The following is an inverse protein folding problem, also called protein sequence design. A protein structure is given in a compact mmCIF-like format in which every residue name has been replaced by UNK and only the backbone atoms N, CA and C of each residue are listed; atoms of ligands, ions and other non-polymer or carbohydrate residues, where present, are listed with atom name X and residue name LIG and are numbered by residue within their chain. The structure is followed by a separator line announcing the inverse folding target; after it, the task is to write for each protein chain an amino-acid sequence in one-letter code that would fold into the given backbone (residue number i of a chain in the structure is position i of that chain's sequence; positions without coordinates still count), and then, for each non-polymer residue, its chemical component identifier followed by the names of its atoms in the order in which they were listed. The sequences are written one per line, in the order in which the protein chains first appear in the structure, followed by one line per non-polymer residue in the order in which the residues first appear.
data_IF_916178002645
#
_entry.id   IF_916178002645
#
_cell.length_a   1.000
_cell.length_b   1.000
_cell.length_c   1.000
_cell.angle_alpha   90.00
_cell.angle_beta   90.00
_cell.angle_gamma   90.00
#
_symmetry.space_group_name_H-M   'P 1'
#
loop_
_entity.id
_entity.type
_entity.pdbx_description
1 polymer ?
#
# COMPACT_ATOMS: atom_id res chain seq x y z
N UNK A 1 51.96 30.71 -13.98
CA UNK A 1 51.50 31.30 -13.14
C UNK A 1 49.92 31.89 -13.57
N UNK A 2 48.84 31.27 -13.82
CA UNK A 2 47.56 31.59 -14.53
C UNK A 2 46.22 32.51 -13.67
N UNK A 3 45.77 33.72 -13.58
CA UNK A 3 45.28 34.62 -13.75
C UNK A 3 44.02 34.11 -13.12
N UNK A 4 43.70 33.47 -12.26
CA UNK A 4 42.30 32.88 -11.67
C UNK A 4 42.15 32.92 -10.30
N UNK A 5 42.96 32.95 -9.44
CA UNK A 5 43.09 33.24 -8.02
C UNK A 5 42.46 34.33 -7.19
N UNK A 6 41.47 34.71 -7.79
CA UNK A 6 41.28 36.26 -6.91
C UNK A 6 39.63 36.59 -7.61
N UNK A 7 38.75 35.56 -8.05
CA UNK A 7 37.47 36.20 -7.97
C UNK A 7 36.45 35.44 -6.46
N UNK A 8 36.06 35.83 -5.50
CA UNK A 8 35.30 35.09 -5.05
C UNK A 8 33.70 35.36 -5.31
N UNK A 9 33.29 36.14 -6.21
CA UNK A 9 32.09 36.79 -6.72
C UNK A 9 31.22 35.63 -6.73
N UNK A 10 31.98 34.32 -6.87
CA UNK A 10 31.04 33.12 -7.27
C UNK A 10 30.31 32.48 -5.87
N UNK A 11 31.08 32.43 -4.67
CA UNK A 11 30.87 32.21 -3.38
C UNK A 11 29.50 32.58 -3.08
N UNK A 12 28.96 33.27 -2.96
CA UNK A 12 28.28 34.40 -2.88
C UNK A 12 26.92 34.46 -3.67
N UNK A 13 26.78 33.92 -5.10
CA UNK A 13 25.84 33.86 -6.03
C UNK A 13 25.03 32.79 -5.92
N UNK A 14 25.38 31.67 -5.69
CA UNK A 14 24.39 30.37 -5.22
C UNK A 14 23.65 29.80 -3.78
N UNK A 15 23.63 30.50 -2.83
CA UNK A 15 22.48 29.98 -2.07
C UNK A 15 21.03 30.77 -2.30
N UNK A 16 20.73 30.05 -3.11
CA UNK A 16 19.19 30.31 -3.42
C UNK A 16 18.55 29.34 -1.96
N UNK A 17 18.55 29.19 -0.78
CA UNK A 17 18.41 28.23 -0.15
C UNK A 17 16.81 27.75 -0.48
N UNK A 18 16.07 28.48 -1.71
CA UNK A 18 14.70 27.63 -2.06
C UNK A 18 15.29 26.62 -3.04
N UNK A 19 16.72 26.62 -3.63
CA UNK A 19 16.89 25.13 -4.96
C UNK A 19 17.34 24.32 -4.06
N UNK A 20 18.02 24.88 -2.40
CA UNK A 20 19.00 23.44 -1.88
C UNK A 20 18.00 22.39 -1.49
N UNK A 21 16.78 22.62 -1.00
CA UNK A 21 15.50 21.61 -0.69
C UNK A 21 15.35 20.82 -1.78
N UNK A 22 15.16 21.11 -3.07
CA UNK A 22 14.96 20.50 -4.31
C UNK A 22 16.27 19.50 -4.70
N UNK A 23 17.30 20.10 -4.69
CA UNK A 23 18.99 19.27 -4.71
C UNK A 23 18.77 18.10 -3.75
N UNK A 24 18.54 18.39 -2.27
CA UNK A 24 18.46 17.22 -1.54
C UNK A 24 17.62 16.16 -1.48
N UNK A 25 16.63 16.34 -2.34
CA UNK A 25 15.25 15.60 -2.69
C UNK A 25 16.20 14.62 -4.00
N UNK A 26 16.65 15.30 -4.83
CA UNK A 26 17.44 14.95 -5.73
C UNK A 26 18.39 13.77 -5.60
N UNK A 27 18.76 13.35 -4.25
CA UNK A 27 19.90 12.64 -3.79
C UNK A 27 19.00 10.81 -3.52
N UNK A 28 17.80 10.96 -3.83
CA UNK A 28 17.20 9.58 -4.13
C UNK A 28 18.04 8.73 -4.85
N UNK A 29 19.02 7.63 -4.60
CA UNK A 29 19.61 6.70 -5.88
C UNK A 29 18.62 6.42 -7.00
N UNK A 30 18.92 6.70 -7.99
CA UNK A 30 18.09 5.70 -8.79
C UNK A 30 17.53 4.29 -9.01
N UNK A 31 16.56 4.29 -8.55
CA UNK A 31 16.19 3.05 -7.82
C UNK A 31 16.04 1.83 -9.11
N UNK A 32 17.22 1.18 -9.12
CA UNK A 32 17.46 -0.15 -10.43
C UNK A 32 16.26 -0.89 -10.43
N UNK A 33 16.43 -1.40 -11.86
CA UNK A 33 15.19 -1.28 -12.16
C UNK A 33 14.31 -2.90 -11.87
N UNK A 34 15.16 -3.93 -11.15
CA UNK A 34 14.69 -4.96 -10.26
C UNK A 34 13.58 -4.47 -9.20
N UNK A 35 12.72 -4.81 -9.31
CA UNK A 35 11.87 -4.84 -7.78
C UNK A 35 12.29 -5.05 -6.40
N UNK A 36 12.37 -4.29 -5.33
CA UNK A 36 12.84 -4.41 -4.37
C UNK A 36 12.07 -5.30 -3.13
N UNK A 37 12.01 -5.53 -2.17
CA UNK A 37 11.72 -6.76 -1.18
C UNK A 37 10.40 -6.08 -0.93
N UNK A 38 10.25 -4.54 -0.12
CA UNK A 38 9.25 -3.70 0.45
C UNK A 38 8.42 -3.62 -0.84
N UNK A 39 8.75 -2.96 -1.96
CA UNK A 39 7.73 -2.83 -3.68
C UNK A 39 6.95 -4.36 -3.84
N UNK A 40 7.75 -5.98 -3.68
CA UNK A 40 6.86 -6.75 -3.54
C UNK A 40 6.20 -7.45 -2.37
N UNK A 41 6.44 -6.42 -1.17
CA UNK A 41 5.29 -6.45 -0.23
C UNK A 41 4.35 -5.28 -0.63
N UNK A 42 4.28 -4.43 -1.47
CA UNK A 42 3.65 -3.11 -1.96
C UNK A 42 2.19 -3.91 -3.17
N UNK A 43 2.88 -4.68 -3.99
CA UNK A 43 2.17 -5.19 -4.38
C UNK A 43 1.73 -6.37 -4.41
N UNK A 44 1.77 -7.60 -2.96
CA UNK A 44 1.13 -8.46 -2.81
C UNK A 44 -0.23 -7.76 -2.07
N UNK A 45 0.18 -6.55 -1.21
CA UNK A 45 -0.92 -5.77 -0.58
C UNK A 45 -1.90 -5.02 -1.59
N UNK A 46 -1.56 -4.77 -2.37
CA UNK A 46 -2.48 -4.30 -3.70
C UNK A 46 -3.38 -5.28 -4.41
N UNK A 47 -2.48 -6.40 -4.11
CA UNK A 47 -3.44 -7.35 -4.71
C UNK A 47 -4.26 -7.85 -3.85
N UNK A 48 -4.00 -7.89 -2.48
CA UNK A 48 -4.88 -8.74 -1.60
C UNK A 48 -5.82 -7.86 -1.29
N UNK A 49 -5.94 -6.67 -1.05
CA UNK A 49 -6.93 -5.60 -0.40
C UNK A 49 -8.41 -5.83 -1.55
N UNK A 50 -8.22 -5.72 -2.76
CA UNK A 50 -9.51 -6.40 -3.43
C UNK A 50 -9.79 -7.58 -3.24
N UNK A 51 -9.35 -8.66 -2.82
CA UNK A 51 -10.00 -9.92 -2.62
C UNK A 51 -10.19 -9.77 -0.90
N UNK A 52 -9.59 -8.85 -0.36
CA UNK A 52 -10.23 -8.68 1.28
C UNK A 52 -11.81 -8.24 1.24
N UNK A 53 -11.82 -7.21 0.22
CA UNK A 53 -13.11 -6.17 -0.02
C UNK A 53 -14.20 -6.76 -0.71
N UNK A 54 -13.83 -8.09 -2.03
CA UNK A 54 -14.58 -9.14 -2.09
C UNK A 54 -14.93 -9.86 -0.75
N UNK A 55 -14.20 -10.47 0.02
CA UNK A 55 -15.07 -11.01 1.23
C UNK A 55 -15.72 -10.72 2.29
N UNK A 56 -15.44 -8.88 2.22
CA UNK A 56 -16.36 -8.54 3.35
C UNK A 56 -17.57 -7.88 2.55
N UNK A 57 -17.57 -7.80 1.54
CA UNK A 57 -18.84 -7.95 0.46
C UNK A 57 -19.76 -8.72 0.61
N UNK A 58 -19.17 -10.18 0.37
CA UNK A 58 -19.59 -11.16 0.47
C UNK A 58 -20.34 -11.27 2.06
N UNK A 59 -19.82 -11.48 3.05
CA UNK A 59 -20.35 -12.02 4.49
C UNK A 59 -21.40 -10.56 4.50
N UNK A 60 -21.02 -9.33 4.08
CA UNK A 60 -22.54 -8.69 4.65
C UNK A 60 -23.95 -8.81 3.36
N UNK A 61 -23.36 -9.56 2.87
CA UNK A 61 -24.76 -10.17 2.32
C UNK A 61 -25.16 -11.16 2.70
N UNK A 62 -24.21 -12.05 3.02
CA UNK A 62 -24.45 -13.19 3.71
C UNK A 62 -25.55 -12.96 5.09
N UNK A 63 -25.05 -11.63 5.88
CA UNK A 63 -25.13 -11.40 7.28
C UNK A 63 -27.22 -10.82 7.05
N UNK A 64 -27.06 -9.79 5.75
CA UNK A 64 -28.39 -9.30 5.25
C UNK A 64 -29.74 -10.41 5.20
N UNK A 65 -29.63 -11.42 5.31
CA UNK A 65 -30.60 -12.54 5.06
C UNK A 65 -30.57 -13.41 6.98
N UNK A 66 -29.56 -13.09 7.32
CA UNK A 66 -28.99 -13.70 8.41
C UNK A 66 -30.53 -13.17 9.64
N UNK A 67 -30.70 -13.93 10.48
CA UNK A 67 -31.89 -13.79 11.64
C UNK A 67 -31.07 -13.72 12.79
N UNK A 68 -29.35 -13.30 12.97
CA UNK A 68 -28.99 -13.30 14.04
C UNK A 68 -29.20 -12.25 14.42
N UNK A 69 -29.40 -11.99 16.29
CA UNK A 69 -29.40 -10.88 17.33
C UNK A 69 -28.84 -9.79 16.74
N UNK A 70 -27.24 -10.37 16.59
CA UNK A 70 -25.52 -9.75 16.59
C UNK A 70 -25.20 -8.92 15.06
N UNK A 71 -26.58 -9.30 14.12
CA UNK A 71 -26.26 -9.00 12.62
C UNK A 71 -25.60 -7.27 12.43
N UNK A 72 -26.20 -6.24 13.21
CA UNK A 72 -26.15 -5.20 12.84
C UNK A 72 -24.80 -4.65 12.97
N UNK A 73 -24.32 -5.11 14.60
CA UNK A 73 -23.02 -4.92 14.86
C UNK A 73 -22.21 -5.42 13.74
N UNK A 74 -22.61 -6.60 13.38
CA UNK A 74 -21.30 -6.99 12.50
C UNK A 74 -21.11 -6.68 10.94
N UNK A 75 -22.73 -6.04 10.61
CA UNK A 75 -22.59 -5.22 9.16
C UNK A 75 -21.83 -3.53 9.64
N UNK A 76 -21.89 -3.51 11.06
CA UNK A 76 -21.44 -2.11 10.80
C UNK A 76 -19.49 -2.41 11.32
N UNK A 77 -19.15 -3.42 12.10
CA UNK A 77 -17.59 -4.02 12.26
C UNK A 77 -17.18 -3.87 10.44
N UNK A 78 -17.61 -4.95 9.70
CA UNK A 78 -17.48 -4.86 9.04
C UNK A 78 -16.86 -3.92 7.57
N UNK A 79 -18.46 -2.96 7.96
CA UNK A 79 -18.19 -1.49 7.27
C UNK A 79 -16.98 -0.68 7.52
N UNK A 80 -17.04 -0.58 8.50
CA UNK A 80 -15.80 -0.11 9.55
C UNK A 80 -14.13 -0.68 8.86
N UNK A 81 -14.32 -1.91 8.79
CA UNK A 81 -13.27 -2.40 8.39
C UNK A 81 -12.75 -2.87 6.86
N UNK A 82 -13.94 -2.35 5.66
CA UNK A 82 -13.97 -2.36 4.76
C UNK A 82 -13.42 -0.98 4.29
N UNK A 83 -14.17 0.29 5.13
CA UNK A 83 -13.28 1.71 5.05
C UNK A 83 -11.70 1.89 4.71
N UNK A 84 -11.43 1.08 6.30
CA UNK A 84 -10.32 1.15 6.23
C UNK A 84 -8.91 0.34 5.53
N UNK A 85 -9.76 -0.82 4.81
CA UNK A 85 -8.79 -1.44 3.68
C UNK A 85 -8.92 -0.69 2.52
N UNK A 86 -9.64 -0.16 2.42
CA UNK A 86 -10.33 0.76 1.40
C UNK A 86 -9.05 1.74 1.04
N UNK A 87 -8.87 2.89 2.18
CA UNK A 87 -8.12 3.78 2.08
C UNK A 87 -6.45 3.05 2.04
N UNK A 88 -6.21 1.81 2.73
CA UNK A 88 -4.66 1.62 2.78
C UNK A 88 -4.71 1.07 1.14
N UNK A 89 -5.49 0.55 0.75
CA UNK A 89 -5.83 -0.02 -1.02
C UNK A 89 -5.08 1.52 -1.90
N UNK A 90 -5.76 2.59 -1.55
CA UNK A 90 -5.80 3.95 -2.12
C UNK A 90 -4.06 4.39 -1.85
N UNK A 91 -4.09 4.55 -0.57
CA UNK A 91 -2.74 4.94 -0.26
C UNK A 91 -1.29 3.82 -0.90
N UNK A 92 -1.99 2.48 -0.66
CA UNK A 92 -0.84 1.93 -1.61
C UNK A 92 -0.67 1.95 -2.98
N UNK A 93 -1.90 1.66 -3.69
CA UNK A 93 -1.90 2.26 -5.41
C UNK A 93 -1.04 3.81 -5.35
N UNK A 94 -1.18 4.83 -4.84
CA UNK A 94 -0.53 6.52 -4.90
C UNK A 94 0.74 5.94 -5.09
N UNK A 95 1.25 4.73 -3.60
CA UNK A 95 2.48 5.01 -3.25
C UNK A 95 3.20 4.54 -4.68
N UNK A 96 2.69 2.89 -5.37
CA UNK A 96 3.41 2.12 -5.92
C UNK A 96 3.39 3.06 -7.53
N UNK A 97 2.23 3.98 -7.79
CA UNK A 97 2.46 4.78 -9.06
C UNK A 97 3.73 5.65 -8.51
N UNK A 98 3.73 6.21 -8.10
CA UNK A 98 5.26 7.14 -7.48
C UNK A 98 6.21 6.90 -7.53
N UNK A 99 6.41 5.41 -7.65
CA UNK A 99 7.60 4.26 -7.68
C UNK A 99 7.83 3.89 -9.16
N UNK A 100 6.60 4.30 -10.07
CA UNK A 100 6.72 3.68 -11.14
C UNK A 100 6.69 2.40 -11.34
N UNK A 101 5.43 1.43 -10.83
CA UNK A 101 5.15 0.13 -10.33
C UNK A 101 3.43 0.04 -11.22
N UNK A 102 3.46 -0.56 -11.92
CA UNK A 102 1.71 -0.96 -12.29
C UNK A 102 1.91 -2.32 -12.29
N UNK A 103 0.53 -2.79 -11.92
CA UNK A 103 0.03 -4.20 -11.64
C UNK A 103 -1.29 -4.07 -12.33
N UNK A 104 -1.30 -5.44 -13.33
CA UNK A 104 -2.15 -5.63 -14.18
C UNK A 104 -2.97 -7.20 -13.73
N UNK A 105 -4.06 -7.06 -13.55
CA UNK A 105 -5.03 -8.26 -13.55
C UNK A 105 -4.76 -9.51 -14.42
N UNK A 106 -4.44 -10.72 -13.74
CA UNK A 106 -4.44 -12.05 -14.65
C UNK A 106 -4.97 -13.10 -14.10
N UNK A 107 -4.56 -14.13 -14.62
CA UNK A 107 -5.46 -15.65 -14.67
C UNK A 107 -4.81 -16.24 -13.38
N UNK A 108 -6.01 -16.69 -13.17
CA UNK A 108 -5.98 -18.21 -12.01
C UNK A 108 -5.65 -19.51 -13.07
N UNK A 109 -4.81 -20.26 -12.36
CA UNK A 109 -4.29 -21.94 -13.21
C UNK A 109 -4.07 -22.55 -12.03
N UNK A 110 -4.44 -23.50 -11.97
CA UNK A 110 -4.18 -24.61 -10.78
C UNK A 110 -4.14 -24.13 -9.28
N UNK A 111 -5.02 -23.66 -9.16
CA UNK A 111 -5.15 -22.74 -7.61
C UNK A 111 -4.05 -21.93 -7.35
N UNK A 112 -3.08 -21.32 -8.65
CA UNK A 112 -2.65 -20.11 -8.18
C UNK A 112 -2.85 -19.08 -9.08
N UNK A 113 -2.98 -17.66 -8.60
CA UNK A 113 -2.94 -16.30 -8.90
C UNK A 113 -2.52 -15.50 -9.25
N UNK A 114 -1.81 -15.86 -10.06
CA UNK A 114 -1.32 -14.92 -11.34
C UNK A 114 -1.29 -13.25 -11.36
N UNK A 115 -0.48 -12.49 -11.04
CA UNK A 115 -0.02 -11.20 -11.58
C UNK A 115 0.99 -10.46 -12.24
N UNK A 116 0.68 -10.45 -13.66
CA UNK A 116 1.55 -9.10 -13.88
C UNK A 116 1.74 -8.04 -13.80
N UNK A 117 3.26 -7.75 -13.19
CA UNK A 117 3.49 -6.39 -12.99
C UNK A 117 4.60 -5.22 -13.75
N UNK A 118 4.98 -4.09 -13.96
CA UNK A 118 5.92 -3.74 -14.41
C UNK A 118 6.43 -2.95 -13.59
N UNK A 119 8.02 -2.64 -13.11
CA UNK A 119 8.16 -2.49 -12.62
C UNK A 119 9.41 -1.37 -13.06
N UNK A 120 9.51 -0.01 -13.19
CA UNK A 120 10.64 0.78 -14.20
C UNK A 120 11.16 0.68 -15.42
N UNK A 121 9.69 -0.60 -16.32
CA UNK A 121 9.80 -0.97 -17.11
C UNK A 121 9.93 -2.10 -17.29
N UNK A 122 10.46 -2.60 -16.48
CA UNK A 122 10.87 -4.57 -16.09
C UNK A 122 9.35 -4.97 -15.74
N UNK A 123 9.03 -6.09 -16.71
CA UNK A 123 7.74 -7.00 -16.62
C UNK A 123 8.72 -8.08 -15.72
N UNK A 124 7.24 -8.43 -15.11
CA UNK A 124 7.82 -10.03 -13.82
C UNK A 124 6.32 -10.31 -13.46
N UNK A 125 6.03 -11.35 -13.01
CA UNK A 125 4.69 -11.97 -12.39
C UNK A 125 5.25 -12.30 -11.30
N UNK A 126 4.03 -11.91 -10.28
CA UNK A 126 4.00 -12.76 -9.02
C UNK A 126 3.15 -13.48 -8.82
N UNK A 127 3.02 -14.94 -8.49
CA UNK A 127 2.04 -15.80 -8.35
C UNK A 127 1.69 -16.39 -6.79
N UNK A 128 0.74 -16.38 -6.55
CA UNK A 128 0.51 -16.66 -4.95
C UNK A 128 -0.71 -17.54 -5.04
N UNK A 129 -0.19 -19.30 -4.20
CA UNK A 129 -1.55 -19.92 -4.11
C UNK A 129 -2.56 -19.09 -3.16
N UNK A 130 -3.88 -19.79 -3.87
CA UNK A 130 -5.10 -19.08 -3.26
C UNK A 130 -5.32 -19.22 -1.92
N UNK A 131 -4.52 -20.71 -1.19
CA UNK A 131 -5.20 -20.78 0.07
C UNK A 131 -3.68 -20.72 1.03
N UNK A 132 -2.57 -20.04 0.44
CA UNK A 132 -2.06 -19.36 1.05
C UNK A 132 -2.62 -18.06 1.20
N UNK A 133 -2.79 -17.07 -0.24
CA UNK A 133 -3.74 -16.02 -0.18
C UNK A 133 -4.99 -15.56 1.18
N UNK A 134 -5.22 -16.68 1.13
CA UNK A 134 -6.85 -16.73 2.11
C UNK A 134 -6.32 -16.99 3.62
N UNK A 135 -4.82 -17.74 3.78
CA UNK A 135 -4.20 -17.31 5.12
C UNK A 135 -4.13 -16.24 5.51
N UNK A 136 -2.83 -15.54 4.63
CA UNK A 136 -2.56 -14.46 4.80
C UNK A 136 -3.77 -13.27 5.25
N UNK A 137 -5.04 -13.38 4.19
CA UNK A 137 -6.09 -12.25 4.44
C UNK A 137 -6.67 -12.57 5.84
N UNK A 138 -6.98 -13.79 5.89
CA UNK A 138 -6.95 -13.90 8.25
C UNK A 138 -6.21 -13.16 9.04
N UNK A 139 -4.94 -13.05 8.51
CA UNK A 139 -4.18 -12.72 9.92
C UNK A 139 -4.26 -10.74 9.23
N UNK A 140 -4.58 -10.58 8.52
CA UNK A 140 -4.92 -8.84 8.19
C UNK A 140 -5.92 -8.91 8.99
N UNK A 141 -6.90 -9.26 8.80
CA UNK A 141 -8.66 -8.92 9.35
C UNK A 141 -7.96 -8.74 11.03
N UNK A 142 -7.48 -10.03 11.42
CA UNK A 142 -7.30 -9.99 12.86
C UNK A 142 -6.33 -8.56 13.01
N UNK A 143 -5.56 -7.69 12.28
CA UNK A 143 -4.36 -6.79 12.19
C UNK A 143 -5.55 -5.18 12.30
N UNK A 144 -6.52 -5.47 11.53
CA UNK A 144 -7.74 -4.48 11.20
C UNK A 144 -8.67 -4.22 12.65
N UNK A 145 -8.92 -5.04 12.78
CA UNK A 145 -9.63 -5.63 14.14
C UNK A 145 -9.41 -5.24 15.26
N UNK A 146 -7.86 -4.95 15.53
CA UNK A 146 -7.04 -4.86 16.83
C UNK A 146 -6.83 -3.51 16.77
N UNK A 147 -7.02 -2.93 15.25
CA UNK A 147 -6.52 -1.34 15.39
C UNK A 147 -8.36 -0.66 15.44
N UNK A 148 -9.07 -1.05 14.83
CA UNK A 148 -10.69 -0.90 15.87
C UNK A 148 -10.64 -0.78 17.05
N UNK A 149 -10.24 -2.16 17.76
CA UNK A 149 -10.07 -2.38 19.37
C UNK A 149 -9.38 -1.25 20.25
N UNK A 150 -8.25 -0.86 19.57
CA UNK A 150 -7.50 -0.17 20.69
C UNK A 150 -7.73 1.49 19.74
N UNK A 151 -8.32 1.88 19.11
CA UNK A 151 -9.03 3.14 19.07
C UNK A 151 -10.21 2.73 20.05
N UNK A 152 -11.30 2.55 20.06
CA UNK A 152 -11.91 2.11 21.32
C UNK A 152 -11.82 2.23 22.66
N UNK A 153 -10.88 1.35 22.92
CA UNK A 153 -9.91 1.75 24.53
C UNK A 153 -9.24 2.69 25.29
N UNK A 154 -9.04 3.73 23.88
CA UNK A 154 -8.19 4.86 24.02
C UNK A 154 -9.55 6.03 24.18
N UNK A 155 -10.69 5.25 24.25
CA UNK A 155 -11.44 6.59 24.04
C UNK A 155 -12.47 6.65 25.39
N UNK A 156 -12.37 5.18 25.67
CA UNK A 156 -12.84 4.90 26.91
C UNK A 156 -12.10 5.35 28.19
N UNK A 157 -10.44 5.69 28.17
CA UNK A 157 -9.62 6.15 28.96
C UNK A 157 -9.69 7.25 28.65
N UNK A 158 -10.07 8.56 28.04
CA UNK A 158 -10.15 9.69 27.79
C UNK A 158 -11.77 10.66 28.73
N UNK A 159 -12.39 10.02 29.45
CA UNK A 159 -13.59 9.91 29.97
C UNK A 159 -13.58 9.60 31.19
#
# INVERSE_FOLDING_TARGET
MSKLDGNERWKSKMLLTEHQEQYENRNKHPQTGRVTTEELTMIRDAIMFPYMLTMCEKSLQDLRISTHLFKQIHEQFIQIIMKDISRDLSNTNRELRQRNIKIFSDETHDGIIYHRYICRGYEDRFGIVREVLRSEISVRFTKYSMRILSQLKREEQSI
#
